data_IF_955794338486
#
_entry.id   IF_955794338486
#
_cell.length_a   1.000
_cell.length_b   1.000
_cell.length_c   1.000
_cell.angle_alpha   90.00
_cell.angle_beta   90.00
_cell.angle_gamma   90.00
#
_symmetry.space_group_name_H-M   'P 1'
#
loop_
_entity.id
_entity.type
_entity.pdbx_description
1 polymer ?
#
# COMPACT_ATOMS: atom_id res chain seq x y z
N UNK A 1 -17.33 18.04 20.95
CA UNK A 1 -16.69 17.25 20.15
C UNK A 1 -15.36 17.56 19.40
N UNK A 2 -14.39 17.61 20.24
CA UNK A 2 -12.76 18.28 19.44
C UNK A 2 -12.55 17.21 18.12
N UNK A 3 -12.96 18.04 16.49
CA UNK A 3 -12.49 17.24 15.56
C UNK A 3 -10.92 17.27 15.51
N UNK A 4 -10.00 15.94 16.31
CA UNK A 4 -8.75 16.41 16.28
C UNK A 4 -8.09 16.30 14.62
N UNK A 5 -7.67 17.26 14.49
CA UNK A 5 -6.91 17.58 13.04
C UNK A 5 -6.54 15.56 12.27
N UNK A 6 -6.75 15.54 11.43
CA UNK A 6 -5.57 14.14 11.05
C UNK A 6 -4.53 14.38 11.19
N UNK A 7 -3.96 13.69 11.86
CA UNK A 7 -2.80 13.12 12.14
C UNK A 7 -1.71 13.29 10.78
N UNK A 8 -1.05 14.21 10.94
CA UNK A 8 -0.16 14.13 9.36
C UNK A 8 1.24 12.97 9.61
N UNK A 9 0.78 12.10 8.93
CA UNK A 9 1.69 11.16 8.84
C UNK A 9 2.51 11.01 8.24
N UNK A 10 2.80 12.24 7.65
CA UNK A 10 4.18 12.29 7.00
C UNK A 10 5.28 12.84 8.62
N UNK A 11 4.42 13.86 8.87
CA UNK A 11 4.92 14.58 10.06
C UNK A 11 5.99 13.75 11.15
N UNK A 12 4.43 12.65 11.69
CA UNK A 12 4.82 11.43 12.33
C UNK A 12 5.92 10.44 11.88
N UNK A 13 5.95 10.11 10.82
CA UNK A 13 7.36 8.84 10.09
C UNK A 13 8.73 10.09 10.65
N UNK A 14 8.76 11.35 10.05
CA UNK A 14 9.72 11.92 10.29
C UNK A 14 10.37 12.09 12.15
N UNK A 15 9.36 12.41 12.78
CA UNK A 15 9.43 12.64 14.01
C UNK A 15 9.76 11.22 14.23
N UNK A 16 9.34 10.00 14.22
CA UNK A 16 10.24 9.13 14.19
C UNK A 16 11.30 8.45 14.10
N UNK A 17 11.90 8.39 12.81
CA UNK A 17 12.72 8.32 12.35
C UNK A 17 13.77 9.36 12.70
N UNK A 18 13.72 10.63 12.92
CA UNK A 18 14.27 11.99 13.96
C UNK A 18 14.73 11.72 15.06
N UNK A 19 13.80 11.04 16.02
CA UNK A 19 14.13 10.26 17.38
C UNK A 19 14.97 8.93 17.39
N UNK A 20 15.21 8.09 16.38
CA UNK A 20 15.55 6.88 15.85
C UNK A 20 17.14 7.33 15.90
N UNK A 21 17.26 8.47 14.76
CA UNK A 21 18.28 9.05 14.26
C UNK A 21 19.54 9.79 15.57
N UNK A 22 18.83 9.55 17.21
CA UNK A 22 19.45 10.07 18.62
C UNK A 22 19.79 8.64 18.95
N UNK A 23 19.04 7.43 19.02
CA UNK A 23 19.15 6.88 20.17
C UNK A 23 19.55 5.50 19.48
N UNK A 24 19.54 4.79 18.00
CA UNK A 24 19.92 4.09 17.72
C UNK A 24 21.62 4.32 16.77
N UNK A 25 22.40 3.42 16.74
CA UNK A 25 23.65 3.05 16.01
C UNK A 25 23.96 2.95 14.47
N UNK A 26 22.49 2.05 14.28
CA UNK A 26 22.44 1.60 13.12
C UNK A 26 21.28 2.09 12.39
N UNK A 27 21.29 3.04 11.25
CA UNK A 27 20.78 4.04 10.49
C UNK A 27 21.45 4.50 9.50
N UNK A 28 20.88 3.90 8.11
CA UNK A 28 21.60 4.10 6.99
C UNK A 28 20.93 5.03 6.43
N UNK A 29 21.18 5.99 5.56
CA UNK A 29 20.03 6.98 4.71
C UNK A 29 20.89 7.16 3.12
N UNK A 30 19.78 7.30 2.85
CA UNK A 30 20.75 6.96 0.73
C UNK A 30 19.63 7.95 0.29
N UNK A 31 20.25 8.49 -0.90
CA UNK A 31 19.61 9.45 -1.55
C UNK A 31 19.78 9.33 -3.55
N UNK A 32 18.57 8.59 -3.53
CA UNK A 32 18.54 8.55 -4.70
C UNK A 32 18.31 9.16 -5.70
N UNK A 33 18.32 8.95 -7.11
CA UNK A 33 17.97 10.10 -7.99
C UNK A 33 16.69 10.27 -8.42
N UNK A 34 15.79 11.50 -8.59
CA UNK A 34 14.28 11.66 -8.97
C UNK A 34 13.93 11.08 -10.17
N UNK A 35 14.74 11.00 -10.74
CA UNK A 35 14.24 10.81 -12.48
C UNK A 35 14.33 9.10 -12.83
N UNK A 36 13.56 8.31 -13.10
CA UNK A 36 13.02 6.98 -13.26
C UNK A 36 14.36 6.88 -14.31
N UNK A 37 14.74 6.94 -15.32
CA UNK A 37 16.29 6.98 -16.36
C UNK A 37 17.24 6.55 -15.62
N UNK A 38 17.56 7.54 -14.37
CA UNK A 38 18.53 7.91 -13.87
C UNK A 38 18.50 6.43 -12.58
N UNK A 39 17.32 6.03 -12.07
CA UNK A 39 17.21 5.14 -11.31
C UNK A 39 17.41 3.52 -11.74
N UNK A 40 17.27 3.39 -12.80
CA UNK A 40 17.17 2.24 -13.40
C UNK A 40 18.05 1.88 -13.84
N UNK A 41 18.97 2.96 -14.27
CA UNK A 41 20.52 2.69 -14.87
C UNK A 41 21.49 2.49 -13.48
N UNK A 42 21.21 2.41 -12.16
CA UNK A 42 21.40 2.37 -10.90
C UNK A 42 21.14 1.81 -9.99
N UNK A 43 20.38 0.69 -10.78
CA UNK A 43 19.12 -0.55 -10.33
C UNK A 43 20.64 -1.55 -10.99
N UNK A 44 21.33 -2.14 -9.95
CA UNK A 44 22.27 -3.60 -10.59
C UNK A 44 21.25 -5.24 -10.55
N UNK A 45 20.00 -5.42 -10.57
CA UNK A 45 19.32 -6.47 -10.71
C UNK A 45 17.77 -6.14 -11.62
N UNK A 46 17.59 -7.55 -12.18
CA UNK A 46 16.55 -7.53 -12.94
C UNK A 46 15.27 -6.75 -12.43
N UNK A 47 14.57 -5.49 -13.02
CA UNK A 47 13.09 -5.19 -12.70
C UNK A 47 12.25 -5.05 -13.83
N UNK A 48 10.86 -5.64 -13.87
CA UNK A 48 10.09 -5.66 -15.07
C UNK A 48 9.39 -7.20 -15.45
N UNK A 49 8.41 -6.61 -16.37
CA UNK A 49 7.73 -7.84 -17.03
C UNK A 49 8.17 -9.02 -17.63
N UNK A 50 9.48 -8.87 -17.79
CA UNK A 50 10.10 -10.13 -18.03
C UNK A 50 11.00 -10.73 -17.29
N UNK A 51 10.79 -10.72 -16.03
CA UNK A 51 11.06 -10.87 -14.50
C UNK A 51 10.40 -12.22 -14.18
N UNK A 52 10.71 -13.67 -14.59
CA UNK A 52 9.95 -14.35 -13.57
C UNK A 52 9.88 -14.14 -12.48
N UNK A 53 8.18 -14.42 -11.96
CA UNK A 53 7.86 -14.41 -10.53
C UNK A 53 8.28 -15.65 -10.28
N UNK A 54 9.09 -16.04 -8.85
CA UNK A 54 9.46 -17.19 -7.99
C UNK A 54 8.62 -17.44 -6.86
N UNK A 55 9.06 -18.94 -6.66
CA UNK A 55 8.60 -19.44 -5.47
C UNK A 55 9.96 -19.72 -4.54
N UNK A 56 10.38 -19.35 -3.51
CA UNK A 56 11.43 -19.85 -2.83
C UNK A 56 11.29 -20.70 -2.04
N UNK A 57 11.94 -21.87 -1.89
CA UNK A 57 11.55 -23.13 -0.48
C UNK A 57 13.18 -22.26 0.09
N UNK A 58 12.85 -22.99 1.43
CA UNK A 58 13.90 -22.36 2.68
C UNK A 58 15.15 -23.18 2.30
N UNK A 59 15.22 -23.55 1.36
CA UNK A 59 17.07 -24.00 1.23
C UNK A 59 18.02 -23.31 0.57
N UNK A 60 16.96 -22.24 -0.35
CA UNK A 60 17.31 -21.77 -1.76
C UNK A 60 16.77 -19.67 -0.94
N UNK A 61 16.80 -19.61 0.30
CA UNK A 61 16.76 -18.42 1.25
C UNK A 61 17.65 -17.55 1.52
N UNK A 62 18.49 -16.71 0.87
CA UNK A 62 18.69 -15.55 1.67
C UNK A 62 18.48 -15.33 3.08
N UNK A 63 17.71 -14.35 2.95
CA UNK A 63 16.81 -14.11 4.05
C UNK A 63 15.64 -14.17 4.10
N UNK A 64 14.86 -13.99 5.17
CA UNK A 64 13.45 -13.58 5.48
C UNK A 64 12.93 -12.74 6.22
N UNK A 65 12.27 -12.15 5.80
CA UNK A 65 11.75 -10.26 6.25
C UNK A 65 10.16 -10.59 6.48
N UNK A 66 9.75 -10.14 8.09
CA UNK A 66 8.14 -10.88 8.23
C UNK A 66 7.18 -11.57 8.13
N UNK A 67 8.74 -12.78 8.62
CA UNK A 67 7.83 -14.47 8.18
C UNK A 67 6.57 -13.65 9.16
N UNK A 68 5.61 -14.64 9.19
CA UNK A 68 4.19 -14.73 10.14
C UNK A 68 4.98 -14.80 11.43
N UNK A 69 5.87 -15.89 12.82
CA UNK A 69 6.07 -15.62 13.67
C UNK A 69 6.70 -13.92 14.02
N UNK A 70 7.19 -13.07 13.24
CA UNK A 70 7.66 -11.84 13.34
C UNK A 70 7.17 -10.79 13.15
N UNK A 71 7.14 -9.58 13.66
CA UNK A 71 7.15 -8.10 13.52
C UNK A 71 6.85 -7.57 12.17
N UNK A 72 5.94 -7.32 11.65
CA UNK A 72 5.74 -7.06 9.96
C UNK A 72 5.09 -5.90 10.05
N UNK A 73 5.19 -4.55 9.33
CA UNK A 73 4.26 -3.21 9.14
C UNK A 73 4.68 -3.07 7.78
N UNK A 74 3.44 -2.99 6.63
CA UNK A 74 3.46 -2.39 5.78
C UNK A 74 2.59 -1.20 5.06
N UNK A 75 2.61 0.09 4.75
CA UNK A 75 1.38 0.89 4.39
C UNK A 75 2.24 2.48 3.51
N UNK A 76 1.00 2.48 2.96
CA UNK A 76 1.39 3.71 2.46
C UNK A 76 0.82 4.97 3.16
N UNK A 77 1.71 6.05 2.97
CA UNK A 77 1.56 7.32 3.64
C UNK A 77 1.13 8.88 2.68
N UNK A 78 -0.01 9.70 2.02
CA UNK A 78 -0.10 10.38 1.30
C UNK A 78 0.00 11.60 2.05
N UNK A 79 0.65 12.27 0.89
CA UNK A 79 0.61 14.12 1.57
C UNK A 79 0.07 14.78 0.07
N UNK A 80 -1.08 15.58 -0.07
CA UNK A 80 -0.60 16.65 -1.49
C UNK A 80 0.13 17.61 -1.34
N UNK A 81 0.99 18.00 -0.57
CA UNK A 81 2.15 18.57 -0.46
C UNK A 81 3.34 17.87 -0.78
N UNK A 82 4.27 18.13 -2.09
CA UNK A 82 5.56 17.53 -2.26
C UNK A 82 6.09 17.94 -1.06
N UNK A 83 6.45 19.12 -1.07
CA UNK A 83 7.59 20.01 0.12
C UNK A 83 7.71 18.98 1.20
N UNK A 84 6.78 18.12 1.64
CA UNK A 84 7.08 17.36 3.19
C UNK A 84 7.39 16.10 2.53
N UNK A 85 7.67 15.64 1.90
CA UNK A 85 8.46 14.14 1.09
C UNK A 85 9.65 14.53 0.79
N UNK A 86 10.93 13.80 1.41
CA UNK A 86 11.89 14.10 0.73
C UNK A 86 12.40 13.14 0.07
N UNK A 87 12.10 13.39 -1.83
CA UNK A 87 12.41 13.01 -2.55
C UNK A 87 13.53 12.31 -3.10
N UNK A 88 13.55 10.82 -3.47
CA UNK A 88 14.63 9.74 -3.29
C UNK A 88 15.25 9.43 -2.27
N UNK A 89 14.72 9.80 -1.16
CA UNK A 89 15.37 9.03 -0.03
C UNK A 89 15.21 7.76 0.44
N UNK A 90 15.82 6.88 1.07
CA UNK A 90 15.86 5.81 1.59
C UNK A 90 16.11 6.06 3.06
N UNK A 91 15.72 5.37 3.72
CA UNK A 91 16.08 5.37 5.62
C UNK A 91 15.95 3.98 5.83
N UNK A 92 17.15 3.11 5.84
CA UNK A 92 17.23 2.09 6.63
C UNK A 92 17.43 2.41 8.06
N UNK A 93 16.58 1.23 8.82
CA UNK A 93 16.79 1.42 10.26
C UNK A 93 16.90 -0.15 10.78
N UNK A 94 17.99 -0.32 11.57
CA UNK A 94 18.85 -1.87 11.58
C UNK A 94 19.44 -2.54 10.73
N UNK A 95 19.43 -4.10 10.99
CA UNK A 95 20.73 -4.59 9.84
C UNK A 95 20.01 -4.44 8.56
N UNK A 96 21.12 -4.26 6.82
CA UNK A 96 20.66 -4.20 5.93
C UNK A 96 20.60 -6.36 5.70
N UNK A 97 20.43 -6.38 4.02
CA UNK A 97 20.58 -7.90 3.76
C UNK A 97 21.47 -8.04 3.67
N UNK A 98 22.70 -7.42 3.21
CA UNK A 98 23.87 -8.30 3.32
C UNK A 98 24.69 -9.04 4.65
N UNK A 99 24.85 -7.95 5.63
CA UNK A 99 24.98 -8.48 7.04
C UNK A 99 24.21 -9.33 7.43
N UNK A 100 22.75 -9.92 6.91
CA UNK A 100 22.08 -10.80 7.37
C UNK A 100 21.35 -12.51 7.02
N UNK A 101 22.12 -12.64 6.50
CA UNK A 101 22.11 -14.13 5.54
C UNK A 101 22.08 -15.05 6.41
N UNK A 102 20.88 -15.94 5.90
CA UNK A 102 20.27 -17.14 7.58
C UNK A 102 19.68 -16.50 7.91
N UNK A 103 19.62 -15.12 8.23
CA UNK A 103 18.23 -14.68 9.40
C UNK A 103 16.68 -14.56 8.86
N UNK A 104 15.78 -14.49 10.06
CA UNK A 104 14.71 -14.30 9.71
C UNK A 104 14.30 -12.72 10.48
N UNK A 105 14.09 -11.57 10.05
CA UNK A 105 14.09 -10.33 11.21
C UNK A 105 12.78 -9.71 11.04
N UNK A 106 12.25 -8.95 11.65
CA UNK A 106 11.17 -8.07 11.68
C UNK A 106 11.25 -7.20 10.52
N UNK A 107 9.89 -6.95 9.89
CA UNK A 107 10.22 -6.06 8.61
C UNK A 107 9.11 -5.17 8.52
N UNK A 108 9.60 -3.77 8.48
CA UNK A 108 8.33 -2.34 8.18
C UNK A 108 9.01 -1.96 7.26
N UNK A 109 8.06 -1.50 5.96
CA UNK A 109 7.90 -0.94 4.80
C UNK A 109 7.01 0.42 5.01
N UNK A 110 7.52 1.51 4.83
CA UNK A 110 6.61 2.51 4.58
C UNK A 110 7.12 3.45 3.36
N UNK A 111 6.28 3.42 2.91
CA UNK A 111 6.19 4.37 1.82
C UNK A 111 5.40 5.77 1.84
N UNK A 112 6.36 6.78 1.91
CA UNK A 112 5.69 8.24 1.50
C UNK A 112 5.91 8.66 0.39
N UNK A 113 4.20 9.64 -0.02
CA UNK A 113 4.09 10.05 -1.05
C UNK A 113 3.40 11.24 -1.42
N UNK A 114 4.30 12.24 -1.88
CA UNK A 114 4.15 13.59 -1.99
C UNK A 114 3.31 13.63 -3.75
N UNK A 115 2.33 14.45 -4.05
CA UNK A 115 1.96 14.71 -4.96
C UNK A 115 0.25 15.83 -4.88
N UNK A 116 -0.03 16.74 -5.50
CA UNK A 116 -0.87 17.72 -6.04
C UNK A 116 -2.03 17.37 -6.36
N UNK A 117 -1.61 16.10 -7.31
CA UNK A 117 -2.38 15.45 -8.46
C UNK A 117 -3.44 14.10 -7.80
N UNK A 118 -2.46 14.08 -6.54
CA UNK A 118 -2.88 12.22 -5.80
C UNK A 118 -4.17 12.28 -5.58
N UNK A 119 -4.73 11.32 -5.84
CA UNK A 119 -6.98 11.38 -5.66
C UNK A 119 -7.15 10.33 -4.81
N UNK A 120 -7.97 10.18 -3.64
CA UNK A 120 -8.17 9.41 -2.31
C UNK A 120 -8.53 8.27 -3.12
N UNK A 121 -9.41 8.11 -4.61
CA UNK A 121 -9.39 7.07 -4.96
C UNK A 121 -7.71 5.90 -5.59
N UNK A 122 -6.96 6.84 -5.83
CA UNK A 122 -5.61 5.68 -6.10
C UNK A 122 -5.10 5.06 -4.96
N UNK A 123 -5.51 5.67 -4.09
CA UNK A 123 -4.88 4.99 -2.64
C UNK A 123 -4.90 3.42 -2.39
N UNK A 124 -6.33 2.59 -3.30
CA UNK A 124 -6.61 1.31 -3.13
C UNK A 124 -5.34 0.41 -4.00
N UNK A 125 -5.18 1.18 -5.51
CA UNK A 125 -4.14 0.88 -6.34
C UNK A 125 -3.00 0.82 -5.94
N UNK A 126 -2.21 1.95 -5.28
CA UNK A 126 -1.19 2.04 -4.74
C UNK A 126 -0.80 0.90 -3.69
N UNK A 127 -1.80 0.83 -2.98
CA UNK A 127 -1.97 -0.38 -1.68
C UNK A 127 -1.65 -1.75 -2.30
N UNK A 128 -1.76 -2.15 -3.52
CA UNK A 128 -1.97 -3.09 -4.24
C UNK A 128 -1.02 -3.32 -5.13
N UNK A 129 -0.04 -2.35 -5.70
CA UNK A 129 0.84 -2.03 -6.51
C UNK A 129 1.87 -2.45 -5.89
N UNK A 130 2.01 -2.93 -5.04
CA UNK A 130 3.08 -3.50 -3.87
C UNK A 130 3.48 -5.15 -4.60
N UNK A 131 2.46 -5.66 -4.92
CA UNK A 131 2.59 -7.41 -5.29
C UNK A 131 3.56 -7.22 -6.63
N UNK A 132 3.77 -5.95 -7.27
CA UNK A 132 4.26 -6.16 -8.83
C UNK A 132 6.30 -6.01 -8.37
N UNK A 133 6.38 -5.94 -6.68
CA UNK A 133 7.72 -6.81 -6.10
C UNK A 133 8.02 -7.77 -7.01
N UNK A 134 7.48 -8.87 -7.08
CA UNK A 134 7.26 -9.73 -7.64
C UNK A 134 7.83 -10.44 -8.74
N UNK A 135 8.17 -9.32 -9.52
CA UNK A 135 8.69 -8.97 -10.86
C UNK A 135 9.74 -8.32 -10.60
N UNK A 136 10.90 -8.72 -9.25
CA UNK A 136 12.78 -8.17 -8.74
C UNK A 136 13.02 -9.07 -8.85
N UNK A 137 13.99 -9.50 -9.70
CA UNK A 137 15.06 -11.01 -9.64
C UNK A 137 15.02 -11.07 -8.27
N UNK A 138 14.80 -12.84 -7.65
CA UNK A 138 15.21 -13.10 -6.72
C UNK A 138 14.54 -12.52 -5.57
N UNK A 139 13.87 -12.11 -5.55
CA UNK A 139 12.37 -11.41 -4.59
C UNK A 139 10.98 -12.31 -4.98
N UNK A 140 10.89 -12.60 -3.27
CA UNK A 140 9.61 -13.35 -3.32
C UNK A 140 8.76 -12.63 -1.99
N UNK A 141 7.74 -11.87 -2.54
CA UNK A 141 6.83 -11.29 -1.87
C UNK A 141 5.56 -12.28 -1.32
N UNK A 142 4.57 -11.80 -0.07
CA UNK A 142 3.46 -12.31 0.04
C UNK A 142 2.69 -11.06 0.93
N UNK A 143 2.23 -10.43 0.67
CA UNK A 143 1.34 -9.30 1.35
C UNK A 143 -0.42 -9.50 1.46
N UNK A 144 -0.74 -9.10 2.90
CA UNK A 144 -1.76 -8.99 3.49
C UNK A 144 -1.96 -7.73 3.89
N UNK A 145 -3.33 -6.73 4.20
CA UNK A 145 -3.20 -5.71 4.59
C UNK A 145 -2.70 -5.50 5.92
N UNK A 146 -1.34 -4.44 5.90
CA UNK A 146 -0.64 -3.87 6.86
C UNK A 146 0.43 -4.54 7.48
N UNK A 147 0.51 -6.15 6.56
CA UNK A 147 1.43 -6.65 6.40
C UNK A 147 2.75 -6.92 5.63
N UNK A 148 3.67 -7.66 5.56
CA UNK A 148 4.50 -7.85 4.52
C UNK A 148 5.55 -9.10 4.55
N UNK A 149 5.58 -9.85 4.05
CA UNK A 149 6.51 -11.22 4.42
C UNK A 149 7.10 -11.70 2.83
N UNK A 150 8.36 -11.33 2.89
CA UNK A 150 9.28 -11.52 2.26
C UNK A 150 10.44 -12.20 2.34
N UNK A 151 11.17 -12.59 1.16
CA UNK A 151 12.36 -13.73 0.75
C UNK A 151 13.06 -13.22 -0.28
N UNK A 152 14.22 -13.59 0.21
CA UNK A 152 15.43 -13.06 -1.30
C UNK A 152 15.92 -14.15 -1.15
N UNK A 153 16.72 -14.67 -2.65
CA UNK A 153 17.38 -15.46 -2.92
C UNK A 153 19.00 -15.32 -2.80
N UNK A 154 19.43 -16.70 -2.18
CA UNK A 154 20.64 -16.89 -1.91
C UNK A 154 21.41 -16.18 -3.55
N UNK A 155 20.99 -16.60 -4.75
CA UNK A 155 21.51 -15.74 -5.69
C UNK A 155 21.87 -14.17 -5.68
N UNK A 156 20.72 -13.56 -5.65
CA UNK A 156 21.18 -12.06 -5.61
C UNK A 156 21.39 -11.42 -3.85
N UNK A 157 21.41 -12.06 -2.97
CA UNK A 157 21.79 -11.59 -1.62
C UNK A 157 22.98 -12.03 -1.76
N UNK A 158 23.81 -13.28 -2.43
CA UNK A 158 25.01 -13.57 -2.40
C UNK A 158 25.76 -12.09 -3.45
N UNK A 159 25.25 -11.71 -4.34
CA UNK A 159 24.96 -10.44 -5.18
C UNK A 159 25.72 -9.09 -4.81
N UNK A 160 24.58 -9.06 -3.59
CA UNK A 160 25.17 -8.01 -2.13
C UNK A 160 23.06 -7.05 -2.77
N UNK A 161 22.18 -8.16 -2.92
CA UNK A 161 20.82 -7.21 -3.17
C UNK A 161 20.60 -6.80 -1.62
N UNK A 162 20.33 -5.00 -1.44
CA UNK A 162 19.97 -4.71 -0.18
C UNK A 162 18.98 -4.00 -0.08
N UNK A 163 18.57 -3.47 0.78
CA UNK A 163 16.93 -2.64 1.18
C UNK A 163 17.02 -0.96 0.53
N UNK A 164 18.34 -0.79 -0.55
CA UNK A 164 18.86 0.35 -1.05
C UNK A 164 17.68 -0.35 -2.42
N UNK A 165 18.61 -1.57 -2.70
CA UNK A 165 18.51 -2.06 -4.01
C UNK A 165 16.48 -2.53 -4.15
N UNK A 166 15.98 -2.54 -3.40
CA UNK A 166 14.69 -2.91 -3.11
C UNK A 166 13.38 -1.41 -2.72
N UNK A 167 14.41 -0.55 -2.54
CA UNK A 167 14.14 0.77 -1.95
C UNK A 167 13.95 1.67 -3.85
N UNK A 168 14.99 0.88 -4.53
CA UNK A 168 15.30 1.87 -5.70
C UNK A 168 13.95 0.94 -6.62
N UNK A 169 14.21 -0.16 -6.84
CA UNK A 169 12.68 -0.74 -7.50
C UNK A 169 11.00 -0.39 -7.03
N UNK A 170 10.83 0.12 -5.60
CA UNK A 170 9.69 0.45 -5.27
C UNK A 170 9.47 1.72 -5.96
N UNK A 171 10.63 2.77 -6.22
CA UNK A 171 10.45 4.30 -6.28
C UNK A 171 10.59 3.95 -7.83
N UNK A 172 10.93 2.90 -8.54
CA UNK A 172 11.02 2.74 -9.97
C UNK A 172 9.33 2.44 -10.43
N UNK A 173 8.71 1.48 -9.67
CA UNK A 173 7.38 0.97 -9.76
C UNK A 173 6.20 2.21 -9.76
N UNK A 174 6.68 2.45 -8.69
CA UNK A 174 5.57 3.70 -8.38
C UNK A 174 5.33 5.16 -9.13
N UNK A 175 6.77 5.41 -9.41
CA UNK A 175 6.59 6.37 -9.90
C UNK A 175 6.69 6.12 -11.83
N UNK A 176 6.60 5.41 -12.11
CA UNK A 176 5.99 4.84 -13.70
C UNK A 176 4.29 4.29 -13.87
N UNK A 177 4.01 3.77 -12.62
CA UNK A 177 2.84 3.22 -12.55
C UNK A 177 1.57 4.65 -12.38
N UNK A 178 2.20 5.96 -11.20
CA UNK A 178 1.40 6.75 -10.63
C UNK A 178 2.18 8.06 -11.38
N UNK A 179 1.75 8.51 -12.57
CA UNK A 179 2.30 9.64 -12.73
C UNK A 179 1.76 10.80 -11.49
N UNK A 180 0.87 10.48 -10.63
CA UNK A 180 0.38 11.65 -9.74
C UNK A 180 1.60 12.29 -8.78
N UNK A 181 2.39 10.74 -8.27
CA UNK A 181 3.15 11.27 -7.44
C UNK A 181 4.46 11.53 -8.18
N UNK A 182 4.91 13.10 -7.74
CA UNK A 182 6.17 14.14 -7.31
C UNK A 182 7.26 13.36 -6.72
N UNK A 183 6.88 13.41 -5.63
CA UNK A 183 7.98 13.32 -4.44
C UNK A 183 7.69 11.68 -3.71
N UNK A 184 8.56 10.91 -3.99
CA UNK A 184 9.21 9.38 -3.15
C UNK A 184 9.91 9.10 -1.88
N UNK A 185 9.18 8.85 -0.89
CA UNK A 185 10.54 8.71 0.60
C UNK A 185 10.24 7.48 0.97
N UNK A 186 11.42 6.37 1.23
CA UNK A 186 10.89 5.46 2.11
C UNK A 186 11.83 4.99 3.40
N UNK A 187 10.76 4.31 4.34
CA UNK A 187 11.68 3.77 5.54
C UNK A 187 11.14 2.38 5.61
N UNK A 188 12.31 1.83 5.50
CA UNK A 188 12.91 0.19 5.92
C UNK A 188 13.19 -0.16 7.16
N UNK A 189 12.54 -1.17 8.12
CA UNK A 189 12.65 -1.05 9.55
C UNK A 189 13.23 -2.83 9.77
N UNK A 190 14.18 -2.90 10.26
CA UNK A 190 14.55 -4.14 10.51
C UNK A 190 14.71 -4.38 12.15
N UNK A 191 14.90 -3.91 13.04
CA UNK A 191 15.05 -3.84 14.11
C UNK A 191 14.48 -5.00 14.90
N UNK A 192 14.99 -5.43 16.09
CA UNK A 192 14.49 -6.21 16.81
C UNK A 192 13.62 -5.73 18.10
N UNK A 193 13.37 -4.39 17.71
CA UNK A 193 12.47 -3.26 19.15
C UNK A 193 10.69 -3.88 18.77
N UNK A 194 10.28 -4.51 19.65
CA UNK A 194 9.14 -4.61 19.74
C UNK A 194 8.11 -3.24 19.81
N UNK A 195 8.88 -2.27 20.58
CA UNK A 195 8.27 -0.91 20.42
C UNK A 195 7.95 -0.30 19.20
N UNK A 196 8.98 -0.47 18.37
CA UNK A 196 9.00 0.30 17.04
C UNK A 196 8.01 0.01 16.31
N UNK A 197 7.77 -0.92 16.34
CA UNK A 197 6.71 -2.02 15.34
C UNK A 197 5.38 -1.84 15.73
N UNK A 198 5.18 -1.24 17.18
CA UNK A 198 3.87 -0.89 17.53
C UNK A 198 3.32 0.19 17.74
N UNK A 199 4.69 1.58 17.82
CA UNK A 199 4.24 2.64 17.12
C UNK A 199 4.06 2.75 16.04
N UNK A 200 4.51 2.17 15.16
CA UNK A 200 4.19 2.25 13.36
C UNK A 200 3.23 1.69 13.04
N UNK A 201 2.26 0.30 13.23
CA UNK A 201 1.45 -0.20 13.47
C UNK A 201 0.08 0.79 14.05
N UNK A 202 0.42 1.75 15.32
CA UNK A 202 -0.61 2.33 15.59
C UNK A 202 -0.71 3.71 14.62
N UNK A 203 0.66 4.46 14.32
CA UNK A 203 0.18 5.27 13.46
C UNK A 203 -0.28 4.96 11.90
N UNK A 204 0.17 3.52 11.39
CA UNK A 204 -0.47 2.91 9.93
C UNK A 204 -1.91 2.33 9.99
N UNK A 205 -2.50 2.01 11.26
CA UNK A 205 -3.41 2.31 11.70
C UNK A 205 -4.30 3.27 11.54
N UNK A 206 -4.39 4.52 12.22
CA UNK A 206 -4.88 5.96 11.98
C UNK A 206 -4.76 6.43 10.40
N UNK A 207 -3.56 6.29 10.02
CA UNK A 207 -3.24 6.70 8.77
C UNK A 207 -4.34 6.08 7.34
N UNK A 208 -4.76 4.89 8.08
CA UNK A 208 -5.26 3.93 6.66
C UNK A 208 -6.98 3.67 7.21
N UNK A 209 -7.41 4.74 8.98
CA UNK A 209 -9.00 4.85 8.80
C UNK A 209 -9.52 6.13 8.25
N UNK A 210 -8.34 7.29 8.37
CA UNK A 210 -9.03 8.69 7.41
C UNK A 210 -8.79 7.94 5.63
N UNK A 211 -7.91 7.10 5.24
CA UNK A 211 -8.29 6.89 3.52
C UNK A 211 -9.13 5.77 3.34
N UNK A 212 -9.53 4.75 4.33
CA UNK A 212 -10.64 4.21 4.28
C UNK A 212 -12.51 4.71 4.25
N UNK A 213 -12.22 5.51 5.37
CA UNK A 213 -13.07 5.90 5.22
C UNK A 213 -14.18 6.93 4.48
N UNK A 214 -13.26 7.80 3.98
CA UNK A 214 -13.33 8.58 2.53
C UNK A 214 -13.49 7.85 1.89
N UNK A 215 -12.44 6.58 1.18
CA UNK A 215 -13.10 5.93 0.05
C UNK A 215 -14.09 5.41 0.19
N UNK A 216 -14.77 5.04 1.90
CA UNK A 216 -15.90 4.14 1.82
C UNK A 216 -17.18 5.06 1.53
N UNK A 217 -17.28 6.40 1.90
CA UNK A 217 -17.80 7.70 1.52
C UNK A 217 -18.00 7.65 0.39
N UNK A 218 -17.10 7.50 -0.68
CA UNK A 218 -16.62 7.89 -2.19
C UNK A 218 -17.68 6.74 -3.03
N UNK A 219 -16.98 5.69 -2.15
CA UNK A 219 -17.96 4.04 -2.89
C UNK A 219 -18.87 4.48 -2.64
N UNK A 220 -19.73 4.76 -1.07
CA UNK A 220 -21.37 4.48 -0.90
C UNK A 220 -21.60 6.24 -1.83
N UNK A 221 -21.22 6.59 -2.06
CA UNK A 221 -21.81 7.72 -3.44
C UNK A 221 -21.93 7.40 -4.11
N UNK A 222 -20.95 7.17 -4.73
CA UNK A 222 -20.81 6.62 -6.05
C UNK A 222 -21.59 4.90 -6.22
N UNK A 223 -21.75 4.45 -5.21
CA UNK A 223 -22.80 3.17 -5.48
C UNK A 223 -24.13 3.96 -5.14
N UNK A 224 -24.82 4.89 -4.60
CA UNK A 224 -26.02 5.40 -4.34
C UNK A 224 -26.37 5.92 -5.79
N UNK A 225 -25.15 6.78 -6.20
CA UNK A 225 -25.63 7.29 -7.92
C UNK A 225 -26.37 6.54 -8.76
N UNK A 226 -25.23 4.87 -8.63
CA UNK A 226 -25.32 3.89 -9.74
C UNK A 226 -26.55 3.29 -9.79
N UNK A 227 -26.85 3.26 -8.17
CA UNK A 227 -28.20 2.03 -7.82
C UNK A 227 -29.51 3.22 -8.11
N UNK A 228 -29.61 4.75 -7.75
CA UNK A 228 -30.23 5.72 -8.50
C UNK A 228 -30.66 6.17 -10.03
N UNK A 229 -29.02 5.68 -10.66
CA UNK A 229 -29.42 5.60 -12.05
C UNK A 229 -30.10 4.42 -12.43
N UNK A 230 -29.48 3.13 -11.72
CA UNK A 230 -30.31 1.91 -12.45
C UNK A 230 -31.91 1.64 -11.46
N UNK A 231 -32.03 2.32 -11.01
CA UNK A 231 -33.52 2.51 -10.50
C UNK A 231 -34.77 2.44 -11.70
N UNK A 232 -33.95 3.57 -12.69
CA UNK A 232 -35.27 4.31 -14.07
C UNK A 232 -34.93 3.84 -15.35
N UNK A 233 -33.60 3.18 -15.27
CA UNK A 233 -33.32 2.30 -16.83
C UNK A 233 -33.93 1.17 -17.14
N UNK A 234 -35.14 0.88 -17.11
CA UNK A 234 -35.30 0.00 -18.10
C UNK A 234 -35.08 0.54 -19.49
N UNK A 235 -34.14 0.01 -20.11
CA UNK A 235 -33.76 0.42 -21.68
C UNK A 235 -34.68 -0.21 -22.56
N UNK A 236 -35.29 -0.81 -22.21
CA UNK A 236 -36.45 -1.38 -23.68
C UNK A 236 -37.11 -0.61 -24.16
N UNK A 237 -37.36 -0.68 -25.39
CA UNK A 237 -38.34 0.20 -26.38
C UNK A 237 -39.37 0.10 -26.28
N UNK A 238 -39.99 -1.26 -25.55
CA UNK A 238 -40.90 -1.63 -25.72
C UNK A 238 -42.08 -1.13 -24.52
N UNK A 239 -43.02 -0.72 -24.65
CA UNK A 239 -44.00 -0.12 -23.21
C UNK A 239 -44.20 -1.52 -22.37
N UNK A 240 -44.13 -1.68 -21.03
CA UNK A 240 -44.22 -2.59 -20.58
C UNK A 240 -45.83 -3.61 -20.87
N UNK A 241 -46.72 -2.95 -21.18
CA UNK A 241 -47.63 -3.64 -22.17
C UNK A 241 -47.56 -5.16 -22.38
N UNK A 242 -46.54 -5.28 -23.32
CA UNK A 242 -46.25 -6.41 -24.02
C UNK A 242 -45.01 -7.35 -23.13
N UNK A 243 -44.76 -6.87 -22.25
CA UNK A 243 -43.52 -8.20 -21.56
C UNK A 243 -43.73 -9.05 -20.64
N UNK A 244 -43.85 -10.34 -21.55
CA UNK A 244 -44.13 -11.53 -20.84
C UNK A 244 -43.74 -11.65 -19.18
N UNK A 245 -42.67 -11.06 -18.95
CA UNK A 245 -42.40 -11.26 -17.52
C UNK A 245 -42.48 -10.43 -16.30
N UNK A 246 -43.67 -9.30 -16.95
CA UNK A 246 -43.77 -8.22 -15.90
C UNK A 246 -44.62 -8.63 -14.69
N UNK A 247 -44.86 -9.76 -14.92
CA UNK A 247 -45.32 -10.50 -13.20
C UNK A 247 -44.11 -10.75 -12.14
N UNK A 248 -43.09 -11.32 -13.35
CA UNK A 248 -41.62 -11.60 -12.11
C UNK A 248 -41.07 -10.02 -12.13
N UNK A 249 -41.45 -9.11 -12.55
CA UNK A 249 -40.67 -8.12 -12.40
C UNK A 249 -41.26 -7.50 -11.41
N UNK A 250 -42.68 -7.47 -11.46
CA UNK A 250 -43.24 -6.53 -10.44
C UNK A 250 -43.11 -7.34 -9.35
N UNK A 251 -43.21 -8.43 -8.74
CA UNK A 251 -43.24 -8.96 -7.72
C UNK A 251 -40.99 -8.95 -6.94
N UNK A 252 -40.22 -8.59 -7.80
CA UNK A 252 -39.22 -8.09 -7.67
C UNK A 252 -38.98 -6.80 -6.69
N UNK A 253 -39.63 -5.76 -7.69
CA UNK A 253 -40.41 -4.25 -7.17
C UNK A 253 -40.97 -4.26 -5.80
N UNK A 254 -41.78 -5.33 -5.58
CA UNK A 254 -42.35 -5.45 -4.39
C UNK A 254 -41.43 -5.45 -3.04
N UNK A 255 -40.79 -7.01 -3.71
CA UNK A 255 -39.52 -7.19 -2.32
C UNK A 255 -38.55 -6.04 -1.98
N UNK A 256 -37.89 -5.46 -3.15
CA UNK A 256 -37.08 -4.00 -3.29
C UNK A 256 -37.59 -3.07 -2.30
N UNK A 257 -39.07 -2.61 -2.05
CA UNK A 257 -39.89 -1.69 -1.39
C UNK A 257 -40.00 -2.52 -0.03
N UNK A 258 -39.89 -3.36 0.07
CA UNK A 258 -39.98 -4.52 1.94
C UNK A 258 -38.96 -4.28 2.25
N UNK A 259 -37.85 -4.54 1.34
CA UNK A 259 -36.41 -4.34 1.97
C UNK A 259 -35.96 -3.16 2.26
N UNK A 260 -36.37 -1.72 1.32
CA UNK A 260 -36.26 -0.59 1.70
C UNK A 260 -36.52 -0.20 3.47
N UNK A 261 -37.91 0.04 3.37
CA UNK A 261 -39.05 -0.32 4.83
C UNK A 261 -38.28 -0.86 5.62
N UNK A 262 -37.99 -1.87 5.49
CA UNK A 262 -37.35 -2.59 6.98
C UNK A 262 -36.21 -2.23 7.16
N UNK A 263 -35.06 -1.70 6.06
CA UNK A 263 -33.57 -0.98 6.25
C UNK A 263 -34.08 0.37 7.01
N UNK A 264 -34.65 1.17 6.48
CA UNK A 264 -35.42 2.28 7.04
C UNK A 264 -35.93 2.08 8.81
N UNK A 265 -36.91 1.51 9.07
CA UNK A 265 -36.75 0.98 10.69
C UNK A 265 -35.68 0.30 11.30
N UNK A 266 -34.52 -0.13 10.56
CA UNK A 266 -33.59 -0.75 11.43
C UNK A 266 -32.62 0.43 11.76
N UNK A 267 -32.37 1.66 10.83
CA UNK A 267 -31.86 2.84 10.91
C UNK A 267 -32.73 3.85 11.58
N UNK A 268 -33.34 3.83 12.28
CA UNK A 268 -34.01 4.47 12.99
C UNK A 268 -34.62 4.37 14.68
N UNK A 269 -34.13 3.35 15.22
CA UNK A 269 -34.05 2.30 16.07
C UNK A 269 -32.16 2.25 16.55
#
# INVERSE_FOLDING_TARGET
MTSSEPINGIAAIHAFIKVKKKITENINVFACPSSINKLRQSLDFKFGDEVETIFLLKEDVFIELGPPQYESVSYIVITRNPEEVQDGRITVLGPDIPESEGKQLNFGQILLFGGAQIKDEEYKEMERAIFHLKNLEGFMIRAVPNKLWSRVSKNVGQRGFSLETLGKALMIMYKEQFSSIETMEILFITTDSPQDFLELKVLGSEVRKHYIQKYSATLKAKLTELVEKQRDDCDYPWTCDECDYNAVCDEVRDIVEKVKAYREKTNSS
#
